data_IF_341535211879
#
_entry.id   IF_341535211879
#
_cell.length_a   1.000
_cell.length_b   1.000
_cell.length_c   1.000
_cell.angle_alpha   90.00
_cell.angle_beta   90.00
_cell.angle_gamma   90.00
#
_symmetry.space_group_name_H-M   'P 1'
#
loop_
_entity.id
_entity.type
_entity.pdbx_description
1 polymer ?
#
# COMPACT_ATOMS: atom_id res chain seq x y z
N UNK A 1 -3.10 0.73 -1.87
CA UNK A 1 -2.25 1.33 -2.26
C UNK A 1 -2.44 2.29 -3.75
N UNK A 2 -1.86 1.27 -5.12
CA UNK A 2 -1.74 1.81 -6.07
C UNK A 2 -3.07 2.53 -6.23
N UNK A 3 -4.36 2.14 -5.69
CA UNK A 3 -5.71 2.65 -5.89
C UNK A 3 -6.15 3.50 -5.33
N UNK A 4 -5.26 3.82 -4.04
CA UNK A 4 -5.19 4.69 -3.14
C UNK A 4 -4.82 5.84 -3.55
N UNK A 5 -3.38 5.74 -4.32
CA UNK A 5 -2.50 6.88 -5.10
C UNK A 5 -3.06 7.65 -6.33
N UNK A 6 -4.37 6.80 -7.02
CA UNK A 6 -4.98 7.50 -8.09
C UNK A 6 -6.20 8.00 -7.41
N UNK A 7 -7.09 7.32 -6.22
CA UNK A 7 -8.09 7.90 -5.86
C UNK A 7 -7.58 9.39 -5.35
N UNK A 8 -6.72 9.61 -4.53
CA UNK A 8 -6.26 11.10 -4.36
C UNK A 8 -5.89 12.25 -5.13
N UNK A 9 -5.20 11.60 -6.09
CA UNK A 9 -4.69 12.10 -7.71
C UNK A 9 -6.20 12.82 -8.18
N UNK A 10 -7.32 11.52 -8.38
CA UNK A 10 -8.67 12.27 -8.91
C UNK A 10 -9.48 13.03 -7.84
N UNK A 11 -9.38 12.20 -6.78
CA UNK A 11 -10.82 13.23 -5.75
C UNK A 11 -10.04 14.83 -4.98
N UNK A 12 -8.81 14.70 -4.44
CA UNK A 12 -7.87 15.56 -3.73
C UNK A 12 -7.68 16.67 -5.07
N UNK A 13 -6.38 16.29 -5.68
CA UNK A 13 -5.96 17.01 -6.96
C UNK A 13 -6.81 17.46 -7.84
N UNK A 14 -7.87 16.91 -7.98
CA UNK A 14 -8.36 16.83 -9.63
C UNK A 14 -7.58 16.98 -10.89
N UNK A 15 -6.37 15.58 -10.96
CA UNK A 15 -5.72 15.37 -12.31
C UNK A 15 -7.00 14.55 -13.28
N UNK A 16 -6.87 15.08 -14.35
CA UNK A 16 -7.45 14.14 -15.15
C UNK A 16 -6.85 12.84 -16.05
N UNK A 17 -7.51 11.85 -16.19
CA UNK A 17 -6.92 10.54 -16.23
C UNK A 17 -5.45 10.37 -17.30
N UNK A 18 -5.35 11.32 -18.44
CA UNK A 18 -4.12 11.43 -19.37
C UNK A 18 -3.32 11.53 -18.60
N UNK A 19 -3.27 12.98 -17.36
CA UNK A 19 -2.64 13.07 -16.71
C UNK A 19 -1.88 12.74 -15.85
N UNK A 20 -2.94 11.61 -14.90
CA UNK A 20 -2.29 10.44 -14.16
C UNK A 20 -1.77 9.62 -15.18
N UNK A 21 -1.67 8.94 -16.39
CA UNK A 21 -0.89 8.19 -16.57
C UNK A 21 0.26 8.86 -16.81
N UNK A 22 0.55 10.26 -17.21
CA UNK A 22 2.13 10.30 -17.33
C UNK A 22 2.90 10.09 -16.22
N UNK A 23 1.82 10.67 -14.59
CA UNK A 23 2.43 10.28 -13.81
C UNK A 23 2.99 9.21 -13.26
N UNK A 24 2.09 8.07 -13.73
CA UNK A 24 2.48 6.76 -13.22
C UNK A 24 3.57 6.28 -14.21
N UNK A 25 3.80 6.60 -15.61
CA UNK A 25 5.14 6.99 -16.01
C UNK A 25 6.36 7.30 -15.77
N UNK A 26 6.09 8.27 -15.22
CA UNK A 26 7.31 9.01 -14.56
C UNK A 26 7.80 8.11 -13.10
N UNK A 27 6.85 8.10 -12.64
CA UNK A 27 6.96 6.88 -11.52
C UNK A 27 7.60 5.46 -11.55
N UNK A 28 7.36 5.23 -12.61
CA UNK A 28 7.90 3.65 -12.87
C UNK A 28 9.43 3.81 -13.77
N UNK A 29 10.06 5.39 -13.87
CA UNK A 29 11.15 5.24 -13.72
C UNK A 29 12.17 5.30 -12.81
N UNK A 30 11.53 5.14 -11.59
CA UNK A 30 12.41 5.61 -10.10
C UNK A 30 12.10 4.35 -9.52
N UNK A 31 12.05 4.69 -8.20
CA UNK A 31 12.42 3.41 -6.98
C UNK A 31 10.66 3.22 -7.19
N UNK A 32 9.97 3.11 -7.79
CA UNK A 32 8.37 2.51 -8.19
C UNK A 32 8.09 1.42 -9.32
N UNK A 33 9.50 1.55 -10.32
CA UNK A 33 9.47 0.32 -10.99
C UNK A 33 9.03 -0.42 -10.61
N UNK A 34 8.03 -1.22 -11.43
CA UNK A 34 6.98 -2.08 -10.98
C UNK A 34 6.47 -2.45 -12.39
N UNK A 35 5.67 -3.85 -12.28
CA UNK A 35 5.10 -4.48 -13.33
C UNK A 35 3.32 -3.66 -12.75
N UNK A 36 3.17 -3.62 -11.51
CA UNK A 36 1.81 -2.99 -11.42
C UNK A 36 2.02 -1.57 -11.66
N UNK A 37 2.79 -0.85 -11.65
CA UNK A 37 2.94 0.72 -12.04
C UNK A 37 2.89 0.60 -13.61
N UNK A 38 3.26 0.38 -13.82
CA UNK A 38 3.63 -0.17 -15.49
C UNK A 38 2.07 -0.24 -16.20
N UNK A 39 1.67 -1.54 -15.57
CA UNK A 39 0.61 -1.72 -16.44
C UNK A 39 -0.88 -1.16 -16.04
N UNK A 40 -0.45 -0.13 -14.58
CA UNK A 40 -1.25 1.05 -13.93
C UNK A 40 -1.65 2.28 -15.32
N UNK A 41 -0.22 2.58 -15.87
CA UNK A 41 -0.68 3.61 -16.89
C UNK A 41 -0.97 3.22 -18.20
N UNK A 42 -0.42 1.80 -18.45
CA UNK A 42 -1.26 1.22 -19.15
C UNK A 42 -2.81 1.07 -19.56
N UNK A 43 -3.77 0.67 -18.12
CA UNK A 43 -4.69 0.88 -18.23
C UNK A 43 -5.43 2.26 -18.02
N UNK A 44 -4.62 3.47 -17.55
CA UNK A 44 -5.43 5.23 -17.47
C UNK A 44 -4.86 5.01 -19.05
N UNK A 45 -4.47 4.46 -19.73
CA UNK A 45 -4.12 5.49 -20.96
C UNK A 45 -5.15 4.74 -22.52
N UNK A 46 -6.07 3.42 -21.72
CA UNK A 46 -7.12 2.77 -22.60
C UNK A 46 -8.22 3.10 -23.16
N UNK A 47 -8.43 3.66 -23.71
CA UNK A 47 -9.63 4.32 -24.35
C UNK A 47 -9.90 3.04 -25.55
N UNK A 48 -11.76 2.91 -25.55
CA UNK A 48 -12.29 2.22 -26.60
C UNK A 48 -12.16 2.81 -27.80
N UNK A 49 -13.08 2.32 -28.74
CA UNK A 49 -13.00 2.62 -29.93
C UNK A 49 -13.54 3.98 -30.26
N UNK A 50 -14.64 4.16 -29.66
CA UNK A 50 -15.29 5.65 -29.07
C UNK A 50 -14.75 6.87 -28.76
N UNK A 51 -13.38 6.24 -28.50
CA UNK A 51 -12.27 7.40 -27.44
C UNK A 51 -12.90 7.76 -26.14
N UNK A 52 -13.64 6.79 -25.69
CA UNK A 52 -14.25 7.37 -24.13
C UNK A 52 -12.91 6.55 -23.14
N UNK A 53 -12.35 6.58 -22.21
CA UNK A 53 -11.98 5.93 -21.04
C UNK A 53 -11.87 4.29 -20.87
N UNK A 54 -12.03 3.48 -20.63
CA UNK A 54 -12.81 2.09 -20.36
C UNK A 54 -12.93 2.10 -18.71
N UNK A 55 -11.59 2.64 -18.04
CA UNK A 55 -11.81 3.06 -16.52
C UNK A 55 -12.84 2.84 -15.87
N UNK A 56 -13.37 4.33 -16.03
CA UNK A 56 -14.57 4.73 -14.98
C UNK A 56 -16.07 3.81 -15.65
N UNK A 57 -15.91 3.14 -16.86
CA UNK A 57 -16.93 2.39 -16.93
C UNK A 57 -17.25 0.65 -16.43
N UNK A 58 -15.84 0.24 -15.71
CA UNK A 58 -15.64 -0.61 -14.60
C UNK A 58 -16.17 -0.73 -13.51
N UNK A 59 -16.61 -1.48 -13.21
CA UNK A 59 -17.96 -1.46 -12.48
C UNK A 59 -16.73 -1.58 -10.88
N UNK A 60 -17.19 -0.99 -9.74
CA UNK A 60 -15.93 -0.71 -8.99
C UNK A 60 -16.40 -1.98 -7.52
N UNK A 61 -15.88 -3.36 -7.96
CA UNK A 61 -16.24 -4.31 -6.96
C UNK A 61 -15.42 -5.26 -7.85
N UNK A 62 -14.27 -5.17 -6.68
CA UNK A 62 -13.00 -6.17 -6.73
C UNK A 62 -13.26 -7.68 -6.39
N UNK A 63 -13.51 -8.34 -7.68
CA UNK A 63 -13.40 -9.76 -6.91
C UNK A 63 -12.04 -10.30 -6.18
N UNK A 64 -12.08 -11.69 -5.52
CA UNK A 64 -10.84 -12.45 -5.28
C UNK A 64 -10.99 -13.82 -5.21
N UNK A 65 -10.15 -14.45 -5.19
CA UNK A 65 -9.92 -15.85 -5.56
C UNK A 65 -9.35 -16.59 -4.00
N UNK A 66 -9.34 -15.67 -2.93
CA UNK A 66 -9.09 -16.24 -1.67
C UNK A 66 -7.93 -16.73 -0.78
N UNK A 67 -6.49 -16.25 -1.73
CA UNK A 67 -5.33 -16.43 -1.71
C UNK A 67 -4.61 -14.71 -0.65
N UNK A 68 -4.98 -13.57 -0.94
CA UNK A 68 -5.31 -12.61 0.20
C UNK A 68 -5.43 -12.89 1.14
N UNK A 69 -6.89 -13.45 1.56
CA UNK A 69 -7.37 -13.41 2.66
C UNK A 69 -6.99 -14.88 3.43
N UNK A 70 -6.25 -16.16 2.66
CA UNK A 70 -5.78 -16.78 3.58
C UNK A 70 -3.67 -16.11 4.29
N UNK A 71 -3.60 -14.95 3.46
CA UNK A 71 -2.66 -14.27 4.03
C UNK A 71 -2.81 -13.88 5.26
N UNK A 72 -3.99 -13.07 5.23
CA UNK A 72 -4.53 -12.41 6.35
C UNK A 72 -4.63 -13.56 7.34
N UNK A 73 -5.15 -14.20 7.00
CA UNK A 73 -5.95 -15.83 8.04
C UNK A 73 -4.57 -15.97 8.77
N UNK A 74 -3.78 -16.41 8.01
CA UNK A 74 -2.05 -17.61 8.68
C UNK A 74 -1.36 -15.68 9.54
N UNK A 75 -1.57 -14.90 9.12
CA UNK A 75 -1.15 -13.78 10.16
C UNK A 75 -2.00 -13.35 11.38
N UNK A 76 -2.96 -13.86 11.49
CA UNK A 76 -3.50 -13.99 12.89
C UNK A 76 -3.64 -15.07 13.70
N UNK A 77 -3.27 -16.15 12.61
CA UNK A 77 -2.85 -17.85 13.17
C UNK A 77 -1.72 -17.33 14.35
N UNK A 78 -0.10 -16.99 13.64
CA UNK A 78 0.82 -17.02 13.74
C UNK A 78 0.93 -15.42 15.07
N UNK A 79 -0.06 -14.92 15.25
CA UNK A 79 -0.05 -13.30 15.70
C UNK A 79 1.24 -12.16 14.82
N UNK A 80 1.17 -12.28 13.85
CA UNK A 80 2.14 -11.58 13.21
C UNK A 80 1.30 -10.18 12.87
N UNK A 81 1.71 -8.88 12.77
CA UNK A 81 1.12 -7.97 12.45
C UNK A 81 1.30 -7.64 11.00
N UNK A 82 0.38 -8.35 10.32
CA UNK A 82 0.11 -8.40 8.77
C UNK A 82 -1.19 -6.98 8.42
N UNK A 83 -1.25 -5.92 8.81
CA UNK A 83 -2.46 -5.11 8.80
C UNK A 83 -2.66 -4.69 7.17
N UNK A 84 -1.77 -4.45 6.55
CA UNK A 84 -1.31 -3.95 5.41
C UNK A 84 -2.31 -4.44 4.01
N UNK A 85 -2.24 -6.41 4.15
CA UNK A 85 -2.80 -6.79 3.18
C UNK A 85 -3.80 -7.77 3.81
N UNK A 86 -3.78 -7.23 5.30
CA UNK A 86 -5.52 -7.31 5.82
C UNK A 86 -6.84 -6.11 5.29
N UNK A 87 -6.08 -5.00 5.07
CA UNK A 87 -6.57 -4.11 5.09
C UNK A 87 -7.01 -3.92 3.21
N UNK A 88 -6.12 -4.42 2.70
CA UNK A 88 -6.18 -4.68 1.16
C UNK A 88 -7.63 -5.54 1.07
N UNK A 89 -7.31 -6.47 1.65
CA UNK A 89 -8.19 -7.31 1.41
C UNK A 89 -9.69 -7.07 1.76
N UNK A 90 -10.28 -6.63 3.05
CA UNK A 90 -10.90 -6.19 3.38
C UNK A 90 -11.57 -4.08 2.48
N UNK A 91 -10.75 -4.17 2.04
CA UNK A 91 -11.00 -3.21 1.19
C UNK A 91 -12.04 -3.61 -0.31
N UNK A 92 -11.11 -4.78 -0.62
CA UNK A 92 -12.18 -5.86 -1.70
C UNK A 92 -13.54 -6.06 -1.10
N UNK A 93 -14.15 -6.34 -0.17
CA UNK A 93 -15.05 -6.78 0.65
C UNK A 93 -16.14 -5.79 0.52
N UNK A 94 -15.32 -4.44 0.88
CA UNK A 94 -16.19 -3.13 0.58
C UNK A 94 -16.56 -2.57 -0.59
N UNK A 95 -15.89 -2.86 -1.48
CA UNK A 95 -16.17 -2.62 -2.61
C UNK A 95 -17.02 -3.46 -3.10
N UNK A 96 -17.46 -4.73 -2.59
CA UNK A 96 -18.68 -5.77 -3.24
C UNK A 96 -19.84 -5.61 -2.75
N UNK A 97 -19.74 -4.75 -1.57
CA UNK A 97 -20.97 -4.37 -1.16
C UNK A 97 -21.62 -2.72 -1.79
N UNK A 98 -21.76 -2.94 -2.70
CA UNK A 98 -21.90 -1.62 -3.83
C UNK A 98 -23.57 -1.10 -3.71
N UNK A 99 -24.32 -1.84 -3.24
CA UNK A 99 -25.57 -2.02 -3.36
C UNK A 99 -25.53 -0.88 -2.38
N UNK A 100 -25.62 -1.46 -1.02
CA UNK A 100 -25.17 -0.69 0.54
C UNK A 100 -24.29 0.39 0.15
N UNK A 101 -23.50 0.43 -0.62
CA UNK A 101 -22.60 2.24 -0.62
C UNK A 101 -23.37 3.24 -1.05
N UNK A 102 -23.87 2.78 -2.59
CA UNK A 102 -24.64 3.63 -3.05
C UNK A 102 -26.16 4.02 -1.99
N UNK A 103 -26.83 2.94 -1.29
CA UNK A 103 -27.89 3.19 -0.26
C UNK A 103 -26.84 4.50 0.52
N UNK A 104 -26.41 4.13 1.26
CA UNK A 104 -25.28 4.59 2.52
C UNK A 104 -24.84 5.80 1.63
N UNK A 105 -24.74 5.91 0.39
CA UNK A 105 -23.79 7.67 -0.13
C UNK A 105 -25.00 8.67 0.01
N UNK A 106 -26.33 8.27 -0.06
CA UNK A 106 -27.65 9.29 0.16
C UNK A 106 -27.88 9.73 1.21
N UNK A 107 -27.38 8.76 2.21
CA UNK A 107 -27.45 9.00 3.68
C UNK A 107 -26.75 9.95 4.53
N UNK A 108 -25.57 9.40 4.68
CA UNK A 108 -24.40 9.47 5.19
C UNK A 108 -23.73 10.60 4.82
N UNK A 109 -23.85 11.89 5.61
CA UNK A 109 -22.82 13.10 4.63
C UNK A 109 -20.66 12.58 5.34
N UNK A 110 -20.38 13.31 4.60
CA UNK A 110 -19.11 13.41 4.98
C UNK A 110 -17.97 15.46 4.17
N UNK A 111 -17.44 15.36 4.70
CA UNK A 111 -16.45 16.65 4.89
C UNK A 111 -16.78 16.99 3.18
N UNK A 112 -17.09 18.50 3.01
CA UNK A 112 -17.50 18.69 1.66
C UNK A 112 -15.90 19.06 0.75
N UNK A 113 -15.45 17.98 -0.21
CA UNK A 113 -14.24 18.18 -0.89
C UNK A 113 -14.02 19.43 -1.59
N UNK A 114 -13.50 20.64 -0.94
CA UNK A 114 -13.02 21.52 -1.48
C UNK A 114 -11.77 21.44 -2.71
N UNK A 115 -11.82 22.12 -4.02
CA UNK A 115 -11.20 22.20 -4.22
C UNK A 115 -9.51 22.65 -3.93
N UNK A 116 -8.37 21.21 -3.78
CA UNK A 116 -7.07 21.82 -3.28
C UNK A 116 -6.42 22.73 -3.61
N UNK A 117 -6.35 23.72 -3.03
CA UNK A 117 -5.46 24.98 -3.25
C UNK A 117 -4.44 25.35 -3.08
N UNK A 118 -3.40 23.87 -2.31
CA UNK A 118 -2.21 23.91 -1.84
C UNK A 118 -1.03 23.33 -3.49
N UNK A 119 0.35 23.55 -3.60
CA UNK A 119 1.03 23.12 -5.06
C UNK A 119 0.66 21.61 -5.32
N UNK A 120 -0.08 21.32 -6.31
CA UNK A 120 -0.19 20.13 -6.56
C UNK A 120 1.11 19.13 -7.13
N UNK A 121 1.90 19.57 -7.72
CA UNK A 121 3.04 18.71 -7.83
C UNK A 121 3.74 18.42 -6.78
N UNK A 122 3.96 19.24 -5.61
CA UNK A 122 4.28 19.10 -4.37
C UNK A 122 3.39 18.02 -3.77
N UNK A 123 1.92 18.09 -3.59
CA UNK A 123 1.28 16.90 -3.19
C UNK A 123 1.05 15.70 -4.22
N UNK A 124 1.05 15.54 -5.31
CA UNK A 124 1.37 14.06 -5.81
C UNK A 124 3.05 13.81 -5.98
N UNK A 125 3.93 14.65 -5.60
CA UNK A 125 5.25 13.89 -4.92
C UNK A 125 5.11 13.65 -3.92
N UNK A 126 4.35 13.53 -2.76
CA UNK A 126 4.09 13.26 -1.57
C UNK A 126 2.81 12.34 -1.60
N UNK A 127 2.49 12.14 -2.72
CA UNK A 127 1.50 10.97 -2.64
C UNK A 127 2.43 9.32 -3.42
N UNK A 128 3.36 10.04 -3.84
CA UNK A 128 4.34 9.13 -4.48
C UNK A 128 5.13 8.58 -3.72
N UNK A 129 5.77 9.55 -2.43
CA UNK A 129 6.67 9.10 -1.26
C UNK A 129 5.62 8.04 -0.36
N UNK A 130 4.28 8.48 -0.29
CA UNK A 130 3.35 8.12 0.50
C UNK A 130 2.97 6.45 -0.15
N UNK A 131 2.99 6.34 -0.61
CA UNK A 131 2.93 5.09 -1.96
C UNK A 131 4.55 4.12 -1.46
N UNK A 132 5.12 4.57 -2.20
CA UNK A 132 6.83 3.92 -1.58
C UNK A 132 6.51 3.23 -0.13
N UNK A 133 6.76 4.14 0.40
CA UNK A 133 6.66 4.14 2.43
C UNK A 133 5.54 3.20 2.70
N UNK A 134 4.49 3.21 2.18
CA UNK A 134 3.70 2.35 2.38
C UNK A 134 3.97 1.00 1.74
N UNK A 135 4.58 0.77 0.58
CA UNK A 135 5.06 -0.57 0.25
C UNK A 135 6.24 -0.90 0.87
N UNK A 136 6.98 -0.46 1.26
CA UNK A 136 8.39 -1.40 2.40
C UNK A 136 7.54 -2.23 3.49
N UNK A 137 6.56 -1.32 4.28
CA UNK A 137 5.46 -1.33 5.05
C UNK A 137 5.16 -2.81 5.15
N UNK A 138 4.36 -2.86 3.95
CA UNK A 138 3.99 -4.59 3.62
C UNK A 138 4.82 -5.03 3.18
N UNK A 139 5.94 -5.21 2.68
CA UNK A 139 7.12 -5.98 2.51
C UNK A 139 7.56 -6.33 3.65
N UNK A 140 8.22 -5.66 4.80
CA UNK A 140 8.32 -5.89 6.16
C UNK A 140 7.45 -6.82 7.02
N UNK A 141 6.03 -6.73 6.62
CA UNK A 141 5.26 -7.07 7.57
C UNK A 141 5.47 -8.72 6.73
N UNK A 142 5.25 -8.95 5.17
CA UNK A 142 5.16 -10.31 4.81
C UNK A 142 5.88 -10.59 5.42
N UNK A 143 7.38 -10.09 4.92
CA UNK A 143 9.09 -11.15 5.41
C UNK A 143 8.51 -11.34 7.15
N UNK A 144 8.31 -10.57 7.68
CA UNK A 144 7.63 -11.16 9.23
C UNK A 144 6.88 -12.08 9.75
N UNK A 145 5.94 -12.44 9.01
CA UNK A 145 5.18 -13.51 8.25
C UNK A 145 5.53 -14.92 8.01
N UNK A 146 6.73 -14.87 7.02
CA UNK A 146 7.45 -15.98 6.31
C UNK A 146 7.80 -16.30 7.72
N UNK A 147 9.17 -15.36 8.28
CA UNK A 147 9.89 -15.75 9.58
C UNK A 147 8.82 -16.16 10.27
N UNK A 148 7.89 -16.11 10.97
CA UNK A 148 7.24 -16.45 12.43
C UNK A 148 6.28 -18.08 11.42
N UNK A 149 6.25 -18.00 9.75
CA UNK A 149 5.93 -19.41 10.02
C UNK A 149 6.87 -20.26 9.07
N UNK A 150 8.27 -19.83 9.07
CA UNK A 150 9.49 -20.53 9.75
C UNK A 150 9.57 -21.03 10.76
N UNK A 151 9.69 -20.15 11.92
CA UNK A 151 9.73 -20.95 13.26
C UNK A 151 8.30 -21.87 13.40
N UNK A 152 7.21 -21.54 13.43
CA UNK A 152 6.24 -22.41 13.75
C UNK A 152 6.64 -23.84 13.23
N UNK A 153 7.03 -23.71 11.53
CA UNK A 153 7.19 -25.29 10.88
C UNK A 153 8.28 -25.70 11.13
N UNK A 154 9.67 -25.27 11.95
CA UNK A 154 10.88 -25.61 11.87
C UNK A 154 11.36 -25.31 10.75
N UNK A 155 11.07 -24.44 9.22
CA UNK A 155 11.08 -24.33 8.10
C UNK A 155 12.35 -23.71 8.04
N UNK A 156 13.95 -23.93 6.94
CA UNK A 156 15.34 -23.20 6.68
C UNK A 156 14.91 -22.08 5.46
N UNK A 157 13.71 -21.14 5.57
CA UNK A 157 13.94 -20.25 4.51
C UNK A 157 15.30 -19.36 4.30
N UNK A 158 15.20 -19.50 3.04
CA UNK A 158 15.81 -18.09 2.30
C UNK A 158 15.16 -17.25 2.03
N UNK A 159 15.32 -16.03 2.72
CA UNK A 159 14.55 -14.83 2.52
C UNK A 159 15.10 -13.65 1.20
N UNK A 160 16.47 -14.15 1.22
CA UNK A 160 17.35 -13.20 0.00
C UNK A 160 16.96 -13.96 -1.44
N UNK A 161 16.62 -15.71 -1.40
CA UNK A 161 15.91 -16.74 -2.16
C UNK A 161 14.30 -16.00 -2.69
N UNK A 162 13.95 -15.98 -1.68
CA UNK A 162 12.37 -15.99 -2.33
C UNK A 162 11.90 -14.47 -2.38
N UNK A 163 13.10 -13.23 -2.32
CA UNK A 163 13.09 -11.99 -3.05
C UNK A 163 13.82 -12.23 -3.81
N UNK A 164 14.65 -12.64 -4.50
CA UNK A 164 15.07 -12.62 -5.77
C UNK A 164 14.18 -13.72 -6.68
N UNK A 165 13.74 -14.71 -6.13
CA UNK A 165 12.37 -15.49 -7.32
C UNK A 165 11.37 -14.53 -7.63
N UNK A 166 11.17 -13.66 -6.50
CA UNK A 166 10.01 -12.57 -6.75
C UNK A 166 10.27 -11.44 -7.55
N UNK A 167 11.74 -11.49 -8.19
CA UNK A 167 12.08 -10.50 -9.05
C UNK A 167 11.62 -10.51 -10.26
N UNK A 168 11.39 -11.52 -10.99
CA UNK A 168 10.73 -11.83 -12.15
C UNK A 168 10.03 -12.66 -12.44
N UNK A 169 9.21 -12.37 -13.37
CA UNK A 169 7.87 -13.78 -13.89
C UNK A 169 6.79 -13.32 -12.53
N UNK A 170 7.11 -13.03 -11.43
CA UNK A 170 5.32 -12.85 -10.87
C UNK A 170 4.86 -11.33 -10.51
N UNK A 171 3.76 -11.53 -10.72
CA UNK A 171 2.60 -10.44 -10.78
C UNK A 171 3.92 -9.01 -9.70
N UNK A 172 4.13 -9.20 -8.46
CA UNK A 172 4.94 -8.00 -7.46
C UNK A 172 6.03 -7.65 -8.24
N UNK A 173 6.81 -8.30 -9.34
CA UNK A 173 8.09 -7.91 -9.70
C UNK A 173 8.33 -6.49 -10.18
N UNK A 174 9.47 -6.47 -9.25
CA UNK A 174 10.15 -4.77 -9.20
C UNK A 174 11.41 -4.58 -9.28
N UNK A 175 11.78 -3.67 -9.39
CA UNK A 175 13.48 -3.03 -9.02
C UNK A 175 13.54 -3.21 -7.53
N UNK A 176 12.41 -2.87 -6.67
CA UNK A 176 12.39 -3.11 -5.04
C UNK A 176 12.93 -4.60 -4.35
N UNK A 177 12.45 -5.25 -5.44
CA UNK A 177 13.05 -6.44 -4.72
C UNK A 177 14.42 -7.11 -4.82
N UNK A 178 15.25 -6.33 -5.95
CA UNK A 178 16.86 -6.18 -5.90
C UNK A 178 17.40 -5.50 -4.36
N UNK A 179 16.56 -4.70 -3.73
CA UNK A 179 16.94 -3.83 -2.55
C UNK A 179 16.51 -5.15 -1.36
N UNK A 180 15.24 -5.48 -0.94
CA UNK A 180 14.76 -6.64 -0.10
C UNK A 180 16.19 -8.33 -0.23
N UNK A 181 16.88 -8.65 -1.83
CA UNK A 181 17.62 -9.33 -1.19
C UNK A 181 18.86 -8.98 -1.11
N UNK A 182 19.14 -7.51 -1.41
CA UNK A 182 20.44 -7.17 -1.03
C UNK A 182 20.36 -7.08 0.77
N UNK A 183 19.43 -6.50 1.42
CA UNK A 183 19.87 -6.57 2.93
C UNK A 183 20.09 -7.87 3.40
N UNK A 184 18.61 -9.28 2.81
CA UNK A 184 19.09 -10.30 3.35
C UNK A 184 20.58 -10.89 2.98
N UNK A 185 20.88 -10.83 2.17
CA UNK A 185 22.56 -10.75 1.93
C UNK A 185 23.29 -10.60 2.76
N UNK A 186 23.21 -8.94 3.06
CA UNK A 186 24.25 -8.70 3.84
C UNK A 186 23.77 -9.02 5.25
N UNK A 187 22.40 -9.04 5.71
CA UNK A 187 22.13 -9.80 7.10
C UNK A 187 21.05 -11.02 6.90
N UNK A 188 21.24 -12.47 6.94
CA UNK A 188 20.24 -13.18 6.52
C UNK A 188 19.54 -13.81 7.82
N UNK A 189 19.70 -12.82 8.71
CA UNK A 189 19.02 -12.88 10.19
C UNK A 189 18.48 -11.30 10.86
N UNK A 190 18.15 -10.65 9.54
CA UNK A 190 17.60 -9.46 9.58
C UNK A 190 15.81 -9.31 10.08
N UNK A 191 16.08 -9.18 11.52
CA UNK A 191 14.49 -9.36 12.10
C UNK A 191 13.31 -8.27 11.31
N UNK A 192 13.76 -7.32 10.76
CA UNK A 192 12.88 -6.62 10.09
C UNK A 192 13.69 -5.80 8.75
N UNK A 193 12.72 -5.62 7.63
CA UNK A 193 13.65 -4.97 6.58
C UNK A 193 13.78 -3.51 7.25
N UNK A 194 13.15 -2.78 7.94
CA UNK A 194 12.94 -1.69 8.42
C UNK A 194 14.13 -0.96 9.21
N UNK A 195 14.91 -2.45 9.34
CA UNK A 195 15.94 -2.35 10.33
C UNK A 195 17.23 -2.41 9.54
N UNK A 196 16.93 -2.42 8.35
CA UNK A 196 18.25 -2.52 6.94
C UNK A 196 18.69 -0.61 6.84
N UNK A 197 19.76 -0.32 6.65
CA UNK A 197 20.14 0.70 6.11
C UNK A 197 19.28 1.18 5.12
N UNK A 198 19.21 0.89 4.00
CA UNK A 198 18.66 1.60 2.93
C UNK A 198 17.06 1.92 3.39
N UNK A 199 16.43 0.84 3.42
CA UNK A 199 15.10 1.27 4.18
C UNK A 199 14.87 1.90 5.52
N UNK A 200 15.95 2.24 6.05
CA UNK A 200 15.60 3.23 7.37
C UNK A 200 15.54 4.79 6.50
N UNK A 201 16.54 4.61 6.06
CA UNK A 201 17.20 5.96 5.42
C UNK A 201 15.84 6.32 4.15
N UNK A 202 15.07 5.49 3.45
CA UNK A 202 13.98 5.63 2.72
C UNK A 202 12.56 5.96 3.15
N UNK A 203 12.32 5.73 4.70
CA UNK A 203 11.20 5.66 5.43
C UNK A 203 11.39 6.94 5.86
N UNK A 204 12.55 7.26 6.74
CA UNK A 204 13.13 8.69 7.55
C UNK A 204 12.80 9.83 6.02
N UNK A 205 13.08 9.08 4.95
CA UNK A 205 12.70 10.67 4.14
C UNK A 205 11.27 10.89 3.89
N UNK A 206 10.98 9.70 3.61
CA UNK A 206 9.36 9.76 3.20
C UNK A 206 8.38 10.17 4.18
N UNK A 207 8.76 9.78 5.63
CA UNK A 207 7.58 9.98 6.16
C UNK A 207 7.06 11.23 6.88
N UNK A 208 6.97 12.39 6.41
CA UNK A 208 6.94 13.65 6.31
C UNK A 208 5.63 13.74 5.24
N UNK A 209 6.06 13.61 3.96
CA UNK A 209 5.20 13.90 3.22
C UNK A 209 4.17 12.59 3.11
N UNK A 210 4.70 11.56 3.66
CA UNK A 210 3.71 10.07 4.12
C UNK A 210 2.62 10.61 4.81
N UNK A 211 2.85 11.62 5.94
CA UNK A 211 1.95 11.40 7.08
C UNK A 211 1.13 13.05 6.30
N UNK A 212 1.55 13.84 6.05
CA UNK A 212 0.47 14.89 5.00
C UNK A 212 -0.23 14.31 4.11
N UNK A 213 -0.27 13.09 3.32
CA UNK A 213 -0.81 12.53 2.56
C UNK A 213 -2.27 11.54 3.26
N UNK A 214 -1.75 10.58 4.38
CA UNK A 214 -3.01 10.57 5.68
C UNK A 214 -4.03 11.71 5.72
N UNK A 215 -2.93 12.74 6.66
CA UNK A 215 -4.29 13.51 7.18
C UNK A 215 -4.54 14.46 6.45
N UNK A 216 -4.05 14.55 4.65
CA UNK A 216 -5.31 14.83 3.83
C UNK A 216 -6.24 14.39 3.34
N UNK A 217 -5.83 12.72 3.65
CA UNK A 217 -7.09 11.64 2.70
C UNK A 217 -8.34 11.72 4.11
N UNK A 218 -7.71 11.94 5.10
CA UNK A 218 -8.63 12.00 6.74
C UNK A 218 -9.87 13.55 6.78
N UNK A 219 -8.91 14.54 6.29
CA UNK A 219 -9.47 15.89 6.54
C UNK A 219 -10.43 15.88 5.10
N UNK A 220 -10.23 15.33 3.87
CA UNK A 220 -11.17 14.95 3.02
C UNK A 220 -12.24 13.90 2.92
N UNK A 221 -12.24 13.06 3.40
CA UNK A 221 -13.33 12.31 3.36
C UNK A 221 -12.22 11.21 2.53
N UNK A 222 -11.56 11.19 1.55
CA UNK A 222 -10.80 10.39 0.84
C UNK A 222 -10.41 9.13 1.54
N UNK A 223 -10.97 7.92 1.02
CA UNK A 223 -10.34 6.86 2.50
C UNK A 223 -8.95 6.05 1.62
N UNK A 224 -8.14 5.98 2.64
CA UNK A 224 -6.75 5.81 2.20
C UNK A 224 -6.62 4.70 3.54
N UNK A 225 -7.32 3.22 3.24
CA UNK A 225 -7.00 2.27 4.15
C UNK A 225 -5.72 1.88 4.40
N UNK A 226 -5.02 1.20 3.27
CA UNK A 226 -3.65 0.80 3.17
C UNK A 226 -2.70 2.08 3.62
N UNK A 227 -2.63 2.99 3.43
CA UNK A 227 -1.84 4.08 3.36
C UNK A 227 -1.60 4.66 5.02
N UNK A 228 -3.11 4.74 5.88
CA UNK A 228 -3.65 4.75 6.85
C UNK A 228 -2.72 3.94 8.14
N UNK A 229 -3.07 2.79 7.79
CA UNK A 229 -2.50 1.34 8.64
C UNK A 229 -0.85 1.25 8.55
N UNK A 230 -0.42 1.11 7.24
CA UNK A 230 1.08 1.54 7.10
C UNK A 230 1.47 2.07 8.32
N UNK A 231 1.48 3.34 8.17
CA UNK A 231 1.60 4.65 8.88
C UNK A 231 1.72 4.43 10.55
N UNK A 232 0.11 4.11 10.48
CA UNK A 232 -0.04 3.50 12.32
C UNK A 232 0.77 2.27 13.10
N UNK A 233 1.33 1.68 11.44
CA UNK A 233 2.26 0.53 11.94
C UNK A 233 3.67 0.85 12.05
N UNK A 234 4.20 1.43 11.65
CA UNK A 234 5.47 2.46 11.43
C UNK A 234 5.53 3.12 12.83
N UNK A 235 4.32 4.10 12.96
CA UNK A 235 4.82 4.42 14.19
C UNK A 235 4.68 3.50 15.78
N UNK A 236 3.68 2.67 15.49
CA UNK A 236 3.37 1.64 16.70
C UNK A 236 4.87 0.76 16.73
N UNK A 237 5.63 0.12 15.40
CA UNK A 237 6.75 -0.46 15.50
C UNK A 237 8.30 0.47 16.04
N UNK A 238 8.37 1.51 15.87
CA UNK A 238 9.13 2.13 16.43
C UNK A 238 8.95 2.98 17.65
N UNK A 239 8.07 2.52 18.23
CA UNK A 239 7.84 2.92 19.45
C UNK A 239 8.20 2.38 20.68
N UNK A 240 9.16 2.57 21.41
CA UNK A 240 9.29 1.88 22.61
C UNK A 240 8.41 1.65 23.63
N UNK A 241 7.89 2.42 23.80
CA UNK A 241 6.45 1.66 24.54
C UNK A 241 5.35 2.06 24.01
N UNK A 242 3.75 1.43 24.10
CA UNK A 242 2.84 1.08 23.42
C UNK A 242 1.45 1.27 24.91
N UNK A 243 1.02 1.90 23.98
CA UNK A 243 -0.51 1.99 25.32
C UNK A 243 -0.80 0.58 25.54
N UNK A 244 -0.25 -0.67 25.26
CA UNK A 244 -1.14 -1.83 26.09
C UNK A 244 -0.46 -2.40 27.27
N UNK A 245 0.24 -1.47 28.26
CA UNK A 245 0.32 -1.35 29.39
C UNK A 245 -1.24 -1.32 30.23
N UNK A 246 -1.98 -0.43 29.74
CA UNK A 246 -3.54 -0.07 29.94
C UNK A 246 -4.53 -1.49 29.41
N UNK A 247 -4.12 -2.06 28.79
CA UNK A 247 -4.78 -3.33 27.81
C UNK A 247 -4.56 -4.68 28.61
N UNK A 248 -3.59 -4.44 29.34
CA UNK A 248 -3.05 -5.85 30.29
C UNK A 248 -3.47 -5.30 31.51
N UNK A 249 -3.30 -4.11 32.18
CA UNK A 249 -4.16 -4.01 33.53
C UNK A 249 -5.93 -3.97 33.88
N UNK A 250 -6.20 -4.08 32.29
CA UNK A 250 -7.92 -3.90 32.47
C UNK A 250 -8.19 -5.35 32.34
N UNK A 251 -7.37 -6.49 31.71
CA UNK A 251 -7.79 -7.64 32.16
C UNK A 251 -7.38 -8.54 32.94
#
# INVERSE_FOLDING_TARGET
LICEAFHLMKDILGIEQDEMAEVFEEWNKGELDSFLIEITRDILKYKEPNGEYLLPKIRDSAGQKGTGKWTGIAALEYGTPVTLIGEAVFARCLSSLKAERVTASKVLTGPSIKKFTGDKKKFLENIRQALYASKIISYAQGFMLLREAAREHGWKLNYGGIALMWRGGCIIRSVFLGNIKEAYEKNPQLSSLLLDPFFASALSKTQGAWREVVAHAALSGTPAPALSTALSFYDGYRSDVLPANLLQAQR
#
